data_IF_084724418758
#
_entry.id   IF_084724418758
#
_cell.length_a   1.000
_cell.length_b   1.000
_cell.length_c   1.000
_cell.angle_alpha   90.00
_cell.angle_beta   90.00
_cell.angle_gamma   90.00
#
_symmetry.space_group_name_H-M   'P 1'
#
loop_
_entity.id
_entity.type
_entity.pdbx_description
1 polymer ?
#
# COMPACT_ATOMS: atom_id res chain seq x y z
N UNK A 1 2.76 1.36 29.99
CA UNK A 1 3.83 1.23 28.87
C UNK A 1 3.10 0.17 28.06
N UNK A 2 2.32 0.98 27.18
CA UNK A 2 1.82 0.54 25.79
C UNK A 2 3.48 0.21 24.77
N UNK A 3 3.30 -0.78 24.53
CA UNK A 3 4.66 -1.84 23.72
C UNK A 3 4.53 -1.33 21.87
N UNK A 4 5.35 -0.71 21.91
CA UNK A 4 5.70 -0.50 20.88
C UNK A 4 6.41 -1.75 20.01
N UNK A 5 5.12 -2.95 19.65
CA UNK A 5 5.72 -4.03 18.67
C UNK A 5 6.38 -3.10 17.50
N UNK A 6 7.55 -3.44 17.91
CA UNK A 6 8.74 -2.48 16.93
C UNK A 6 7.84 -2.68 15.33
N UNK A 7 7.92 -1.92 14.29
CA UNK A 7 6.88 -1.83 13.17
C UNK A 7 8.12 -3.01 12.13
N UNK A 8 9.07 -3.57 12.33
CA UNK A 8 9.93 -4.30 12.01
C UNK A 8 9.25 -5.92 12.33
N UNK A 9 8.55 -6.07 13.52
CA UNK A 9 8.22 -7.32 13.83
C UNK A 9 7.28 -7.33 13.28
N UNK A 10 6.01 -6.07 12.88
CA UNK A 10 4.71 -6.36 12.27
C UNK A 10 4.82 -6.42 11.37
N UNK A 11 5.67 -5.83 10.19
CA UNK A 11 6.34 -5.62 8.89
C UNK A 11 6.54 -7.62 8.13
N UNK A 12 7.61 -8.10 9.21
CA UNK A 12 8.16 -9.60 9.19
C UNK A 12 7.18 -10.45 10.70
N UNK A 13 6.47 -10.65 10.63
CA UNK A 13 5.39 -11.25 10.82
C UNK A 13 4.39 -11.92 10.19
N UNK A 14 4.85 -13.09 9.89
CA UNK A 14 4.24 -14.07 9.06
C UNK A 14 2.51 -14.66 9.21
N UNK A 15 2.29 -14.39 10.64
CA UNK A 15 0.78 -14.60 11.04
C UNK A 15 0.06 -13.69 10.68
N UNK A 16 -0.61 -13.79 9.09
CA UNK A 16 -1.53 -12.48 8.97
C UNK A 16 -2.96 -12.94 9.45
N UNK A 17 -3.05 -12.20 10.61
CA UNK A 17 -4.59 -12.04 11.16
C UNK A 17 -5.34 -10.76 10.52
N UNK A 18 -6.55 -11.36 10.55
CA UNK A 18 -7.56 -9.93 9.54
C UNK A 18 -7.27 -8.60 10.46
N UNK A 19 -7.12 -8.27 11.75
CA UNK A 19 -6.50 -6.87 11.91
C UNK A 19 -5.18 -6.66 11.54
N UNK A 20 -4.12 -7.65 11.39
CA UNK A 20 -3.23 -7.10 10.99
C UNK A 20 -2.36 -6.61 9.21
N UNK A 21 -3.75 -7.59 8.62
CA UNK A 21 -3.96 -6.92 7.29
C UNK A 21 -3.85 -5.56 6.96
N UNK A 22 -4.95 -4.86 7.77
CA UNK A 22 -5.57 -3.56 7.35
C UNK A 22 -4.73 -2.49 8.59
N UNK A 23 -3.36 -3.02 8.62
CA UNK A 23 -2.53 -2.43 9.79
C UNK A 23 -1.57 -1.74 8.34
N UNK A 24 -1.19 -3.29 7.94
CA UNK A 24 0.27 -3.64 6.91
C UNK A 24 -0.26 -2.78 5.67
N UNK A 25 -1.19 -2.87 4.92
CA UNK A 25 -1.55 -2.38 4.04
C UNK A 25 -1.52 -0.71 4.33
N UNK A 26 -1.92 0.38 5.68
CA UNK A 26 -1.38 1.23 5.85
C UNK A 26 0.13 1.63 6.06
N UNK A 27 0.70 1.06 6.35
CA UNK A 27 2.25 0.94 5.83
C UNK A 27 2.91 1.08 4.44
N UNK A 28 2.52 -0.13 4.06
CA UNK A 28 3.02 -0.08 2.59
C UNK A 28 2.16 0.76 1.54
N UNK A 29 1.19 1.49 1.68
CA UNK A 29 0.66 2.80 1.53
C UNK A 29 1.77 4.13 1.38
N UNK A 30 1.93 4.29 2.66
CA UNK A 30 2.91 4.95 3.04
C UNK A 30 4.62 4.90 2.20
N UNK A 31 4.41 3.52 2.25
CA UNK A 31 6.34 3.12 1.63
C UNK A 31 6.00 3.34 0.09
N UNK A 32 5.09 2.99 -0.20
CA UNK A 32 4.75 3.40 -2.11
C UNK A 32 4.72 4.65 -1.99
N UNK A 33 3.98 5.43 -1.40
CA UNK A 33 4.36 6.91 -1.77
C UNK A 33 5.75 7.43 -1.34
N UNK A 34 6.06 7.29 -0.66
CA UNK A 34 7.72 7.54 -0.03
C UNK A 34 8.69 7.30 -1.48
N UNK A 35 8.60 6.18 -1.48
CA UNK A 35 9.36 5.15 -3.23
C UNK A 35 8.91 5.86 -4.41
N UNK A 36 7.69 6.46 -4.40
CA UNK A 36 6.91 7.16 -5.37
C UNK A 36 8.18 8.93 -5.80
N UNK A 37 8.26 9.62 -4.10
CA UNK A 37 8.98 10.71 -3.82
C UNK A 37 9.84 10.54 -4.31
N UNK A 38 10.56 9.66 -3.84
CA UNK A 38 12.71 9.29 -4.38
C UNK A 38 12.38 9.17 -5.63
N UNK A 39 11.83 7.94 -6.48
CA UNK A 39 11.73 7.99 -7.50
C UNK A 39 11.33 9.31 -8.79
N UNK A 40 10.76 10.35 -8.54
CA UNK A 40 10.36 11.72 -8.44
C UNK A 40 11.73 12.21 -9.31
N UNK A 41 12.28 12.29 -7.43
CA UNK A 41 13.43 12.98 -7.78
C UNK A 41 14.89 12.54 -8.42
N UNK A 42 15.16 11.26 -8.53
CA UNK A 42 15.65 10.36 -9.70
C UNK A 42 15.28 10.91 -11.05
N UNK A 43 14.30 10.88 -11.30
CA UNK A 43 13.86 11.77 -12.42
C UNK A 43 13.83 12.61 -13.22
N UNK A 44 13.78 13.64 -12.32
CA UNK A 44 14.49 14.92 -12.04
C UNK A 44 16.20 15.05 -12.09
N UNK A 45 16.60 14.48 -11.40
CA UNK A 45 18.10 14.47 -11.48
C UNK A 45 18.28 13.76 -12.68
N UNK A 46 17.97 12.62 -13.41
CA UNK A 46 17.95 12.53 -14.81
C UNK A 46 17.79 13.48 -15.63
N UNK A 47 17.37 13.87 -15.71
CA UNK A 47 16.85 14.83 -17.05
C UNK A 47 17.49 15.96 -16.41
N UNK A 48 17.72 16.87 -15.61
CA UNK A 48 18.75 17.87 -15.40
C UNK A 48 20.45 17.34 -15.83
N UNK A 49 20.48 16.28 -16.01
CA UNK A 49 21.91 15.72 -16.35
C UNK A 49 22.27 15.25 -18.00
N UNK A 50 21.04 15.04 -18.10
CA UNK A 50 20.78 15.04 -19.89
C UNK A 50 20.80 16.47 -20.50
N UNK A 51 20.19 17.69 -20.18
CA UNK A 51 20.89 18.99 -20.54
C UNK A 51 19.52 19.85 -19.67
N UNK A 52 18.88 21.26 -20.07
CA UNK A 52 18.68 22.32 -18.66
C UNK A 52 17.25 22.21 -19.93
N UNK A 53 16.53 21.99 -21.00
CA UNK A 53 15.64 21.52 -21.65
C UNK A 53 15.11 20.08 -21.13
N UNK A 54 15.64 18.97 -21.19
CA UNK A 54 15.57 17.79 -20.59
C UNK A 54 15.00 18.03 -19.18
N UNK A 55 15.25 18.77 -18.49
CA UNK A 55 15.55 18.76 -16.61
C UNK A 55 14.46 19.71 -16.39
N UNK A 56 13.98 20.81 -16.94
CA UNK A 56 12.62 21.41 -17.12
C UNK A 56 10.91 20.24 -17.20
N UNK A 57 11.24 19.68 -18.81
CA UNK A 57 10.47 18.79 -18.70
C UNK A 57 10.53 17.49 -17.82
N UNK A 58 11.43 16.87 -17.22
CA UNK A 58 10.95 16.50 -16.07
C UNK A 58 10.56 16.56 -14.79
N UNK A 59 10.82 18.24 -14.83
CA UNK A 59 10.03 18.62 -13.40
C UNK A 59 8.33 18.65 -13.76
N UNK A 60 8.04 18.70 -15.23
CA UNK A 60 6.59 18.69 -15.13
C UNK A 60 6.47 17.33 -15.91
N UNK A 61 7.02 16.33 -15.76
CA UNK A 61 6.86 14.51 -16.16
C UNK A 61 6.41 14.22 -14.80
N UNK A 62 7.99 14.39 -14.02
CA UNK A 62 7.66 13.45 -12.61
C UNK A 62 6.97 13.97 -11.38
N UNK A 63 6.32 15.24 -11.82
CA UNK A 63 4.98 15.40 -11.03
C UNK A 63 3.44 14.30 -10.92
N UNK A 64 3.70 14.55 -12.53
CA UNK A 64 2.50 13.40 -12.97
C UNK A 64 2.54 12.39 -12.73
N UNK A 65 3.73 11.54 -13.40
CA UNK A 65 3.97 10.01 -12.90
C UNK A 65 4.11 10.09 -12.00
N UNK A 66 4.60 10.24 -10.46
CA UNK A 66 4.16 10.60 -8.89
C UNK A 66 2.92 10.36 -8.89
N UNK A 67 2.17 11.49 -9.28
CA UNK A 67 0.35 11.08 -9.13
C UNK A 67 -0.09 9.77 -9.42
N UNK A 68 0.16 9.61 -10.87
CA UNK A 68 -0.44 8.60 -11.61
C UNK A 68 -0.03 7.09 -10.65
N UNK A 69 1.31 7.44 -10.22
CA UNK A 69 1.59 6.04 -9.24
C UNK A 69 1.09 5.71 -8.21
N UNK A 70 1.03 7.22 -7.42
CA UNK A 70 -0.37 7.54 -6.33
C UNK A 70 -1.23 7.25 -6.62
N UNK A 71 -2.00 7.11 -7.51
CA UNK A 71 -3.61 6.92 -7.76
C UNK A 71 -3.35 5.25 -7.83
N UNK A 72 -2.96 4.69 -8.75
CA UNK A 72 -2.78 3.27 -9.14
C UNK A 72 -2.24 2.58 -7.71
N UNK A 73 -1.47 2.79 -7.00
CA UNK A 73 -1.07 2.45 -5.67
C UNK A 73 -2.25 2.17 -4.78
N UNK A 74 -3.19 3.60 -5.05
CA UNK A 74 -4.49 3.54 -4.29
C UNK A 74 -5.44 2.16 -4.30
N UNK A 75 -5.73 2.16 -5.75
CA UNK A 75 -6.30 1.33 -6.40
C UNK A 75 -5.84 -0.09 -6.25
N UNK A 76 -5.15 -0.09 -6.23
CA UNK A 76 -4.60 -1.66 -6.06
C UNK A 76 -4.82 -1.78 -4.59
N UNK A 77 -4.61 -1.07 -3.91
CA UNK A 77 -4.40 -1.49 -2.17
C UNK A 77 -5.96 -1.55 -1.75
N UNK A 78 -7.06 -1.01 -2.48
CA UNK A 78 -8.32 -0.97 -2.30
C UNK A 78 -8.73 -2.06 -2.38
N UNK A 79 -8.50 -2.36 -3.70
CA UNK A 79 -9.09 -3.97 -4.33
C UNK A 79 -8.00 -5.27 -3.86
N UNK A 80 -6.88 -5.00 -2.86
CA UNK A 80 -6.51 -5.67 -1.70
C UNK A 80 -7.04 -6.20 -0.81
N UNK A 81 -7.65 -5.01 0.00
CA UNK A 81 -8.47 -4.84 0.91
C UNK A 81 -10.00 -5.75 1.12
N UNK A 82 -10.19 -5.27 0.01
CA UNK A 82 -11.75 -5.70 -0.64
C UNK A 82 -11.67 -7.20 -0.61
N UNK A 83 -11.09 -7.96 -1.47
CA UNK A 83 -10.85 -9.13 -1.55
C UNK A 83 -11.00 -9.69 0.07
N UNK A 84 -9.68 -9.51 0.63
CA UNK A 84 -9.62 -9.99 1.87
C UNK A 84 -10.86 -10.18 2.98
N UNK A 85 -11.38 -8.83 2.72
CA UNK A 85 -12.75 -8.34 3.43
C UNK A 85 -14.23 -9.31 3.19
N UNK A 86 -13.96 -9.21 1.84
CA UNK A 86 -14.80 -10.68 1.04
C UNK A 86 -14.43 -12.14 1.49
N UNK A 87 -13.43 -12.36 1.92
CA UNK A 87 -12.75 -13.69 2.37
C UNK A 87 -13.86 -13.69 3.56
N UNK A 88 -13.25 -12.62 4.85
CA UNK A 88 -13.68 -12.92 5.89
C UNK A 88 -15.06 -12.66 6.03
N UNK A 89 -16.20 -11.90 5.17
CA UNK A 89 -17.36 -12.05 5.13
C UNK A 89 -17.55 -13.04 4.67
N UNK A 90 -17.32 -14.20 3.94
CA UNK A 90 -17.49 -15.31 3.94
C UNK A 90 -17.65 -16.38 4.56
N UNK A 91 -16.00 -16.47 5.57
CA UNK A 91 -16.05 -16.92 6.70
C UNK A 91 -16.95 -17.14 7.69
N UNK A 92 -17.21 -15.94 8.42
CA UNK A 92 -18.54 -15.36 9.46
C UNK A 92 -19.73 -15.95 8.77
N UNK A 93 -20.01 -15.83 7.56
CA UNK A 93 -21.39 -16.48 7.02
C UNK A 93 -21.45 -18.45 7.03
N UNK A 94 -20.31 -18.24 6.86
CA UNK A 94 -20.49 -20.25 7.42
C UNK A 94 -20.67 -20.19 8.49
N UNK A 95 -19.58 -19.83 9.68
CA UNK A 95 -19.48 -20.39 11.19
C UNK A 95 -20.84 -19.88 11.56
N UNK A 96 -21.65 -18.91 11.42
CA UNK A 96 -22.76 -18.47 11.58
C UNK A 96 -24.00 -19.60 11.12
N UNK A 97 -24.01 -20.17 10.18
CA UNK A 97 -24.68 -21.00 9.67
C UNK A 97 -24.50 -21.98 9.96
N UNK A 98 -23.40 -22.65 10.14
CA UNK A 98 -23.06 -24.05 11.44
C UNK A 98 -23.82 -23.41 12.68
N UNK A 99 -23.35 -22.69 13.48
CA UNK A 99 -23.84 -22.46 14.89
C UNK A 99 -25.69 -22.37 14.85
N UNK A 100 -26.03 -22.19 13.48
CA UNK A 100 -27.75 -22.71 13.14
C UNK A 100 -28.36 -24.15 13.45
N UNK A 101 -27.22 -24.22 12.94
CA UNK A 101 -27.29 -25.86 12.43
C UNK A 101 -27.70 -27.09 13.61
N UNK A 102 -26.26 -26.68 14.63
CA UNK A 102 -26.28 -27.60 16.43
C UNK A 102 -26.82 -26.76 17.02
N UNK A 103 -28.04 -26.19 17.56
CA UNK A 103 -28.41 -25.65 19.03
C UNK A 103 -27.31 -26.34 20.04
#
# INVERSE_FOLDING_TARGET
>A
MARIKSLITVLFDFSFSEFIIFRIIRILYALFIFFAGLGSLVIISAGFNEGFLQGIISLLIAPLLFLLYVISTRVALEILIVGFQTAENTRRIAENTESLRTP
#
